data_IF_420432609917
#
_entry.id   IF_420432609917
#
_cell.length_a   1.000
_cell.length_b   1.000
_cell.length_c   1.000
_cell.angle_alpha   90.00
_cell.angle_beta   90.00
_cell.angle_gamma   90.00
#
_symmetry.space_group_name_H-M   'P 1'
#
loop_
_entity.id
_entity.type
_entity.pdbx_description
1 polymer ?
#
# COMPACT_ATOMS: atom_id res chain seq x y z
N UNK A 1 -2.83 21.96 -3.27
CA UNK A 1 -2.43 21.40 -1.91
C UNK A 1 -2.09 19.86 -2.23
N UNK A 2 -0.99 19.46 -2.38
CA UNK A 2 -0.52 18.23 -2.75
C UNK A 2 -0.83 16.81 -2.25
N UNK A 3 -1.74 16.37 -2.70
CA UNK A 3 -2.41 15.19 -2.24
C UNK A 3 -1.09 13.69 -2.42
N UNK A 4 -1.09 13.69 -1.03
CA UNK A 4 -0.45 11.70 -0.30
C UNK A 4 -1.40 10.53 -0.47
N UNK A 5 -1.59 9.60 -1.48
CA UNK A 5 -2.22 8.27 -0.96
C UNK A 5 -0.90 7.32 -0.47
N UNK A 6 -1.62 6.56 0.76
CA UNK A 6 -0.74 5.36 1.29
C UNK A 6 -1.52 4.43 1.31
N UNK A 7 -1.25 3.82 0.27
CA UNK A 7 -1.83 2.53 -0.09
C UNK A 7 -1.57 1.15 0.84
N UNK A 8 -2.56 0.21 1.41
CA UNK A 8 -2.21 -1.03 1.79
C UNK A 8 -3.44 -1.92 2.04
N UNK A 9 -3.16 -3.10 1.73
CA UNK A 9 -4.20 -3.86 1.73
C UNK A 9 -4.04 -5.00 3.31
N UNK A 10 -3.27 -4.96 3.70
CA UNK A 10 -2.47 -5.93 5.13
C UNK A 10 -2.56 -5.35 6.24
N UNK A 11 -2.34 -3.82 6.27
CA UNK A 11 -2.23 -2.90 7.80
C UNK A 11 -2.92 -2.75 8.16
N UNK A 12 -2.86 -2.47 9.44
CA UNK A 12 -4.16 -1.52 10.27
C UNK A 12 -3.54 -0.34 9.98
N UNK A 13 -5.21 0.41 10.06
CA UNK A 13 -5.30 1.80 9.87
C UNK A 13 -4.50 2.87 11.21
N UNK A 14 -4.32 2.04 12.00
CA UNK A 14 -3.59 2.34 13.04
C UNK A 14 -2.05 1.92 13.55
N UNK A 15 -1.56 1.36 12.28
CA UNK A 15 -0.23 0.71 12.30
C UNK A 15 1.03 1.97 12.35
N UNK A 16 1.94 1.93 13.70
CA UNK A 16 2.79 2.46 13.77
C UNK A 16 3.50 3.58 12.25
N UNK A 17 3.71 2.46 12.11
CA UNK A 17 4.81 3.23 10.99
C UNK A 17 3.90 4.13 9.70
N UNK A 18 3.07 3.34 9.39
CA UNK A 18 2.26 4.44 8.16
C UNK A 18 1.98 5.26 8.64
N UNK A 19 1.03 5.27 9.81
CA UNK A 19 -0.54 6.15 10.26
C UNK A 19 0.40 7.23 11.19
N UNK A 20 1.26 6.99 12.13
CA UNK A 20 2.04 7.81 12.84
C UNK A 20 2.70 8.16 13.09
N UNK A 21 3.43 7.63 12.37
CA UNK A 21 4.35 8.48 11.52
C UNK A 21 5.08 8.64 10.28
N UNK A 22 4.50 8.65 9.57
CA UNK A 22 4.35 8.82 7.75
C UNK A 22 3.24 9.74 7.51
N UNK A 23 1.71 9.76 8.17
CA UNK A 23 0.35 9.94 7.27
C UNK A 23 0.83 11.48 7.92
N UNK A 24 0.72 11.29 9.53
CA UNK A 24 0.88 11.94 10.19
C UNK A 24 1.88 13.50 10.43
N UNK A 25 3.00 12.76 10.08
CA UNK A 25 4.33 13.59 9.67
C UNK A 25 4.08 14.20 8.42
N UNK A 26 3.57 14.16 7.23
CA UNK A 26 2.85 14.44 5.90
C UNK A 26 1.69 15.62 6.31
N UNK A 27 1.07 15.43 6.82
CA UNK A 27 -0.23 16.20 7.47
C UNK A 27 0.44 17.50 8.13
N UNK A 28 0.85 17.02 9.36
CA UNK A 28 1.87 18.21 9.41
C UNK A 28 2.80 19.21 8.59
N UNK A 29 3.22 18.45 7.67
CA UNK A 29 4.01 19.41 6.58
C UNK A 29 3.05 20.13 5.28
N UNK A 30 1.69 19.96 5.52
CA UNK A 30 0.92 20.87 4.80
C UNK A 30 0.72 20.36 3.72
N UNK A 31 0.87 18.64 3.59
CA UNK A 31 -0.17 17.73 2.55
C UNK A 31 -1.74 17.63 3.11
N UNK A 32 -2.14 16.93 1.98
CA UNK A 32 -3.56 16.34 1.96
C UNK A 32 -3.27 15.28 1.41
N UNK A 33 -3.52 13.87 2.96
CA UNK A 33 -3.25 12.93 2.92
C UNK A 33 -4.23 11.98 3.04
N UNK A 34 -4.51 10.95 2.47
CA UNK A 34 -5.22 9.62 2.16
C UNK A 34 -4.60 8.32 3.08
N UNK A 35 -4.98 7.63 3.38
CA UNK A 35 -4.71 6.23 3.74
C UNK A 35 -6.21 5.01 3.23
N UNK A 36 -5.34 4.56 2.08
CA UNK A 36 -6.48 3.64 1.93
C UNK A 36 -6.17 1.91 2.34
N UNK A 37 -7.15 1.58 2.63
CA UNK A 37 -6.94 0.63 4.06
C UNK A 37 -8.25 -0.40 3.50
N UNK A 38 -8.00 -1.92 3.79
CA UNK A 38 -8.73 -3.15 3.82
C UNK A 38 -8.82 -3.55 5.16
N UNK A 39 -9.74 -2.87 5.81
CA UNK A 39 -9.67 -3.56 7.52
C UNK A 39 -10.82 -4.44 7.87
N UNK A 40 -12.33 -2.96 7.15
CA UNK A 40 -13.56 -3.49 6.94
C UNK A 40 -13.90 -2.61 8.34
N UNK A 41 -13.43 -1.17 8.68
CA UNK A 41 -13.94 -0.20 9.54
C UNK A 41 -14.81 0.34 9.42
N UNK A 42 -14.58 0.79 8.27
CA UNK A 42 -15.44 1.81 7.52
C UNK A 42 -14.81 3.33 7.10
N UNK A 43 -15.00 4.26 6.02
CA UNK A 43 -14.50 5.45 6.61
C UNK A 43 -14.25 6.42 7.62
N UNK A 44 -13.30 6.96 7.41
CA UNK A 44 -13.23 8.19 8.94
C UNK A 44 -12.18 8.70 8.27
N UNK A 45 -11.94 10.05 9.17
CA UNK A 45 -10.84 11.12 9.40
C UNK A 45 -9.94 11.25 10.73
N UNK A 46 -8.82 10.89 10.75
CA UNK A 46 -8.17 10.85 12.19
C UNK A 46 -6.87 11.75 11.83
N UNK A 47 -6.96 12.83 12.85
CA UNK A 47 -5.41 13.90 12.63
C UNK A 47 -5.17 14.20 11.36
N UNK A 48 -6.63 14.59 10.82
CA UNK A 48 -6.07 15.39 9.56
C UNK A 48 -5.75 14.34 8.52
N UNK A 49 -5.87 12.80 8.66
CA UNK A 49 -5.79 12.24 8.00
C UNK A 49 -6.88 11.36 7.28
N UNK A 50 -7.55 11.22 6.04
CA UNK A 50 -8.09 10.78 5.40
C UNK A 50 -8.19 9.52 5.05
N UNK A 51 -9.29 8.84 6.16
CA UNK A 51 -9.25 7.03 5.58
C UNK A 51 -10.15 7.04 5.55
N UNK A 52 -9.99 5.51 4.01
CA UNK A 52 -10.93 5.43 3.28
C UNK A 52 -10.70 3.60 3.54
N UNK A 53 -11.75 2.97 3.70
CA UNK A 53 -11.49 1.28 3.86
C UNK A 53 -12.36 0.95 2.29
N UNK A 54 -11.79 -0.05 1.69
CA UNK A 54 -12.01 -0.75 0.59
C UNK A 54 -12.55 -2.26 1.18
N UNK A 55 -12.70 -2.21 2.73
CA UNK A 55 -13.54 -4.01 2.93
C UNK A 55 -12.14 -4.98 2.92
N UNK A 56 -12.86 -5.60 4.27
CA UNK A 56 -11.61 -6.58 4.42
C UNK A 56 -11.95 -8.11 3.75
N UNK A 57 -10.98 -8.78 3.29
CA UNK A 57 -11.16 -10.04 2.70
C UNK A 57 -10.32 -11.40 3.09
N UNK A 58 -10.68 -12.10 3.03
CA UNK A 58 -10.05 -13.17 4.00
C UNK A 58 -9.44 -14.54 3.19
N UNK A 59 -8.56 -15.04 3.14
CA UNK A 59 -7.38 -16.01 2.25
C UNK A 59 -6.94 -15.18 1.16
N UNK A 60 -6.55 -16.34 0.05
CA UNK A 60 -5.73 -15.55 -0.82
C UNK A 60 -6.93 -15.05 -2.03
N UNK A 61 -7.85 -15.22 -2.11
CA UNK A 61 -8.85 -14.55 -2.84
C UNK A 61 -9.21 -13.65 -2.39
N UNK A 62 -9.55 -13.42 -0.98
CA UNK A 62 -9.94 -12.36 -0.14
C UNK A 62 -8.95 -10.94 -0.57
N UNK A 63 -7.85 -11.91 -0.08
CA UNK A 63 -6.48 -10.66 -0.47
C UNK A 63 -6.33 -9.91 -2.17
N UNK A 64 -6.69 -10.55 -2.80
CA UNK A 64 -6.31 -10.61 -3.95
C UNK A 64 -7.89 -9.57 -4.67
N UNK A 65 -8.79 -9.73 -3.37
CA UNK A 65 -9.70 -8.47 -4.14
C UNK A 65 -9.36 -7.36 -3.23
N UNK A 66 -8.99 -7.71 -2.14
CA UNK A 66 -8.35 -6.26 -1.57
C UNK A 66 -7.75 -5.51 -2.67
N UNK A 67 -6.36 -5.88 -3.08
CA UNK A 67 -5.65 -5.47 -3.69
C UNK A 67 -5.81 -4.86 -5.42
N UNK A 68 -7.22 -5.51 -5.34
CA UNK A 68 -8.08 -5.10 -6.99
C UNK A 68 -8.78 -3.41 -6.12
N UNK A 69 -9.39 -3.54 -5.28
CA UNK A 69 -10.28 -2.81 -4.69
C UNK A 69 -9.16 -1.40 -4.17
N UNK A 70 -8.33 -1.61 -3.69
CA UNK A 70 -7.39 -0.60 -3.15
C UNK A 70 -7.12 0.10 -4.68
N UNK A 71 -6.62 -0.97 -5.63
CA UNK A 71 -6.29 -0.36 -7.25
C UNK A 71 -7.24 0.98 -7.40
N UNK A 72 -9.08 0.34 -7.67
CA UNK A 72 -9.54 1.07 -8.18
C UNK A 72 -9.62 2.51 -6.97
N UNK A 73 -9.72 2.35 -5.98
CA UNK A 73 -9.73 3.33 -4.90
C UNK A 73 -8.65 4.53 -5.20
N UNK A 74 -7.40 3.65 -5.50
CA UNK A 74 -6.34 4.97 -5.96
C UNK A 74 -6.52 5.63 -7.08
N UNK A 75 -7.22 4.59 -8.35
CA UNK A 75 -7.32 5.45 -9.44
C UNK A 75 -8.07 6.45 -9.38
N UNK A 76 -8.93 6.48 -8.45
CA UNK A 76 -10.22 7.28 -8.27
C UNK A 76 -9.77 8.91 -7.69
N UNK A 77 -8.83 8.59 -6.54
CA UNK A 77 -8.10 10.03 -5.90
C UNK A 77 -7.23 10.69 -7.09
N UNK A 78 -6.55 10.15 -7.56
CA UNK A 78 -5.43 11.00 -8.54
C UNK A 78 -4.59 11.82 -7.39
N UNK A 79 -3.90 11.17 -6.66
CA UNK A 79 -2.75 12.11 -5.70
C UNK A 79 -1.49 12.34 -7.17
N UNK A 80 -0.76 13.34 -6.33
CA UNK A 80 0.66 13.82 -6.79
C UNK A 80 1.20 12.13 -6.97
N UNK A 81 1.35 12.27 -5.57
CA UNK A 81 1.91 10.44 -4.84
C UNK A 81 1.57 9.46 -4.16
N UNK A 82 1.77 8.11 -5.11
CA UNK A 82 1.49 6.56 -4.00
C UNK A 82 2.27 6.72 -3.33
N UNK A 83 2.05 6.38 -2.16
CA UNK A 83 2.70 5.59 -1.35
C UNK A 83 2.50 3.91 -1.35
N UNK A 84 3.04 3.03 -1.31
CA UNK A 84 2.14 1.52 -1.08
C UNK A 84 3.31 1.06 -0.27
N UNK A 85 2.77 0.04 0.98
CA UNK A 85 3.64 -0.71 1.75
C UNK A 85 3.39 -1.78 1.64
N UNK A 86 3.02 -2.47 0.94
CA UNK A 86 3.30 -3.85 0.84
C UNK A 86 3.32 -4.81 -0.16
N UNK A 87 4.13 -5.70 -0.52
CA UNK A 87 4.48 -6.67 -1.49
C UNK A 87 3.39 -7.47 -2.42
N UNK A 88 2.51 -7.27 -2.26
CA UNK A 88 0.93 -7.30 -2.80
C UNK A 88 0.51 -6.56 -4.12
N UNK A 89 0.94 -5.10 -3.57
CA UNK A 89 0.38 -4.37 -4.31
C UNK A 89 1.25 -3.73 -5.38
N UNK A 90 2.81 -4.41 -5.04
CA UNK A 90 3.36 -4.31 -6.12
C UNK A 90 3.05 -4.00 -8.01
N UNK A 91 2.48 -5.08 -7.91
CA UNK A 91 1.40 -5.03 -9.19
C UNK A 91 0.52 -3.74 -9.82
N UNK A 92 -0.33 -3.18 -8.46
CA UNK A 92 -0.58 -2.48 -8.42
C UNK A 92 -0.08 -0.69 -8.75
N UNK A 93 1.39 -1.05 -8.03
CA UNK A 93 2.44 -0.17 -8.12
C UNK A 93 2.63 0.19 -9.50
N UNK A 94 2.93 -0.52 -10.06
CA UNK A 94 3.16 -0.78 -11.73
C UNK A 94 2.02 -0.09 -12.51
N UNK A 95 1.06 -0.73 -11.77
CA UNK A 95 -0.10 -0.05 -12.93
C UNK A 95 -0.13 1.27 -12.76
N UNK A 96 -0.18 1.55 -11.56
CA UNK A 96 -0.25 3.72 -11.34
C UNK A 96 0.45 4.18 -11.77
N UNK A 97 1.75 3.31 -11.50
CA UNK A 97 3.35 4.39 -12.35
C UNK A 97 3.22 4.52 -13.96
N UNK A 98 2.20 3.69 -14.35
CA UNK A 98 2.01 3.72 -15.83
C UNK A 98 0.66 4.79 -16.40
N UNK A 99 0.46 5.16 -15.51
CA UNK A 99 -0.45 6.08 -15.55
C UNK A 99 0.53 8.29 -15.46
N UNK A 100 1.45 8.27 -15.41
CA UNK A 100 2.25 9.11 -14.82
C UNK A 100 2.63 9.52 -13.37
N UNK A 101 1.62 8.82 -12.67
CA UNK A 101 2.27 9.52 -11.09
C UNK A 101 3.51 9.19 -10.52
N UNK A 102 3.47 9.54 -9.66
CA UNK A 102 5.23 9.04 -8.99
C UNK A 102 4.46 7.50 -7.85
N UNK A 103 5.57 7.22 -7.95
CA UNK A 103 4.77 5.30 -6.77
C UNK A 103 6.20 5.44 -6.10
N UNK A 104 5.80 4.95 -4.99
CA UNK A 104 6.79 5.27 -3.91
C UNK A 104 6.27 3.60 -3.46
N UNK A 105 7.48 2.74 -3.00
CA UNK A 105 7.08 1.55 -2.51
C UNK A 105 8.21 1.78 -1.17
N UNK A 106 7.47 1.18 0.14
CA UNK A 106 8.07 1.51 1.15
C UNK A 106 8.30 0.19 2.08
N UNK A 107 9.42 -0.30 1.71
CA UNK A 107 9.78 -1.80 2.17
C UNK A 107 9.58 -1.86 3.96
N UNK A 108 8.88 -2.68 4.44
CA UNK A 108 8.98 -2.18 5.93
C UNK A 108 9.61 -3.39 6.49
N UNK A 109 10.07 -4.47 5.46
CA UNK A 109 11.53 -5.57 5.49
C UNK A 109 12.18 -5.77 4.46
N UNK A 110 12.77 -6.59 5.05
CA UNK A 110 13.96 -6.94 3.63
C UNK A 110 13.14 -7.96 2.84
N UNK A 111 11.86 -7.39 2.23
CA UNK A 111 11.24 -8.61 1.29
C UNK A 111 12.32 -9.31 0.46
N UNK A 112 13.08 -8.78 -0.35
CA UNK A 112 13.97 -10.01 -1.26
C UNK A 112 14.79 -11.13 -0.34
N UNK A 113 15.01 -11.06 0.76
CA UNK A 113 15.60 -11.80 1.28
C UNK A 113 14.70 -12.76 2.00
N UNK A 114 13.35 -12.26 2.65
CA UNK A 114 12.09 -12.95 2.73
C UNK A 114 11.94 -14.08 2.11
N UNK A 115 11.39 -13.43 0.65
CA UNK A 115 11.52 -14.31 -0.88
C UNK A 115 12.40 -15.68 -0.87
N UNK A 116 13.73 -15.30 -0.85
CA UNK A 116 14.79 -16.48 -0.89
C UNK A 116 14.64 -17.09 0.41
N UNK A 117 14.50 -16.97 1.60
CA UNK A 117 13.94 -17.91 2.35
C UNK A 117 12.84 -18.89 2.80
N UNK A 118 11.77 -18.23 1.87
CA UNK A 118 10.40 -18.90 2.14
C UNK A 118 10.49 -20.34 1.39
N UNK A 119 9.87 -21.69 2.21
CA UNK A 119 9.96 -23.00 1.54
C UNK A 119 8.84 -23.42 0.78
N UNK A 120 7.97 -22.49 0.59
CA UNK A 120 6.62 -23.19 -0.50
C UNK A 120 7.56 -22.57 -1.88
N UNK A 121 8.51 -21.75 -2.18
CA UNK A 121 9.21 -21.01 -3.44
C UNK A 121 9.98 -21.72 -4.09
N UNK A 122 10.26 -22.20 -5.26
CA UNK A 122 11.25 -23.00 -5.20
C UNK A 122 12.39 -21.89 -5.58
N UNK A 123 14.03 -22.40 -5.45
CA UNK A 123 14.76 -21.20 -5.71
C UNK A 123 14.88 -20.52 -6.84
N UNK A 124 14.82 -20.84 -7.95
CA UNK A 124 14.28 -19.88 -9.07
C UNK A 124 13.63 -18.94 -8.86
N UNK A 125 12.26 -19.17 -8.50
CA UNK A 125 11.38 -18.35 -8.29
C UNK A 125 11.54 -17.30 -7.02
N UNK A 126 12.21 -17.58 -5.76
CA UNK A 126 12.66 -16.70 -4.81
C UNK A 126 13.41 -15.63 -5.91
N UNK A 127 14.40 -16.05 -6.20
CA UNK A 127 15.85 -14.89 -7.22
C UNK A 127 14.89 -14.27 -8.16
N UNK A 128 13.83 -14.96 -8.94
CA UNK A 128 12.74 -13.97 -9.45
C UNK A 128 12.23 -12.48 -8.91
N UNK A 129 11.30 -13.38 -7.79
CA UNK A 129 10.81 -12.26 -6.85
C UNK A 129 11.43 -11.33 -6.16
N UNK A 130 12.63 -11.51 -5.76
CA UNK A 130 13.28 -11.01 -5.00
C UNK A 130 14.02 -9.95 -5.92
N UNK A 131 14.16 -10.13 -7.04
CA UNK A 131 14.83 -9.43 -8.48
C UNK A 131 13.52 -8.01 -8.75
N UNK A 132 12.39 -8.61 -8.97
CA UNK A 132 11.54 -7.64 -9.17
C UNK A 132 11.24 -7.08 -8.06
N UNK A 133 11.30 -7.17 -6.47
CA UNK A 133 11.40 -6.27 -5.63
C UNK A 133 11.96 -5.28 -5.25
N UNK A 134 13.68 -5.38 -5.46
CA UNK A 134 14.74 -4.43 -5.83
C UNK A 134 14.45 -3.51 -6.34
#
# INVERSE_FOLDING_TARGET
MTTVAHLTSVHRRTDTRIFLRQCRSLVEAGYEVVLVVADGHGDTSVDGVRIQDVGHGQGVRGRLGAALRVFRAARQLRPAIFHIHDPELLPVGWLLRRSGRIVVFDAHEDVPAQLITKPYLSPQRRRLLASVVR
#
